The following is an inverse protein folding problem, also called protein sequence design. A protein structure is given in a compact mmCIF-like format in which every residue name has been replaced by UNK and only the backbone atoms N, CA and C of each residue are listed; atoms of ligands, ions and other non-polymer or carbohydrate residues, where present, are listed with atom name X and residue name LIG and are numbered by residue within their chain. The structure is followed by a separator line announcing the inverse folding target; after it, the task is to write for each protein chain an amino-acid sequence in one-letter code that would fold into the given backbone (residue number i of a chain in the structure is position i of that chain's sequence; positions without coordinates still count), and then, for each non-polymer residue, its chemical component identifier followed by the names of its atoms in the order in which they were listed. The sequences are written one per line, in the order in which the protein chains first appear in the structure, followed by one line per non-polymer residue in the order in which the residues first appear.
data_IF_555942092185
#
_entry.id   IF_555942092185
#
_cell.length_a   1.000
_cell.length_b   1.000
_cell.length_c   1.000
_cell.angle_alpha   90.00
_cell.angle_beta   90.00
_cell.angle_gamma   90.00
#
_symmetry.space_group_name_H-M   'P 1'
#
loop_
_entity.id
_entity.type
_entity.pdbx_description
1 polymer ?
#
# COMPACT_ATOMS: atom_id res chain seq x y z
N UNK A 1 24.89 -40.51 -35.92
CA UNK A 1 23.76 -40.46 -34.55
C UNK A 1 24.39 -38.95 -33.81
N UNK A 2 24.85 -38.23 -34.78
CA UNK A 2 24.75 -36.69 -34.43
C UNK A 2 23.44 -35.59 -34.65
N UNK A 3 22.93 -36.15 -35.82
CA UNK A 3 21.89 -35.44 -36.24
C UNK A 3 20.87 -35.49 -34.97
N UNK A 4 20.67 -36.38 -34.35
CA UNK A 4 19.45 -36.97 -33.36
C UNK A 4 19.93 -35.74 -32.08
N UNK A 5 20.88 -35.79 -31.80
CA UNK A 5 21.26 -34.21 -30.62
C UNK A 5 21.07 -33.19 -31.28
N UNK A 6 21.38 -32.70 -32.35
CA UNK A 6 21.02 -31.37 -32.84
C UNK A 6 19.34 -30.98 -32.42
N UNK A 7 18.53 -31.83 -33.41
CA UNK A 7 17.29 -32.19 -32.93
C UNK A 7 17.01 -31.77 -31.60
N UNK A 8 17.38 -32.44 -30.86
CA UNK A 8 17.52 -32.46 -29.64
C UNK A 8 17.47 -31.08 -28.66
N UNK A 9 18.52 -30.55 -28.98
CA UNK A 9 19.05 -29.08 -28.48
C UNK A 9 17.74 -27.91 -29.17
N UNK A 10 17.58 -28.02 -30.89
CA UNK A 10 16.71 -27.71 -30.86
C UNK A 10 14.96 -27.31 -30.73
N UNK A 11 14.38 -28.87 -30.12
CA UNK A 11 13.37 -28.80 -29.20
C UNK A 11 13.72 -28.75 -28.12
N UNK A 12 14.52 -28.62 -27.30
CA UNK A 12 14.78 -28.07 -25.70
C UNK A 12 14.99 -26.47 -25.75
N UNK A 13 15.20 -25.89 -26.86
CA UNK A 13 15.75 -24.57 -27.18
C UNK A 13 14.30 -24.03 -27.57
N UNK A 14 13.16 -24.46 -27.86
CA UNK A 14 11.96 -23.98 -28.47
C UNK A 14 10.90 -24.17 -27.59
N UNK A 15 11.22 -25.26 -26.23
CA UNK A 15 10.09 -25.40 -25.12
C UNK A 15 10.96 -24.34 -23.98
N UNK A 16 11.90 -24.09 -23.86
CA UNK A 16 12.49 -22.94 -22.96
C UNK A 16 12.37 -21.49 -23.46
N UNK A 17 11.89 -21.44 -25.08
CA UNK A 17 11.62 -19.94 -25.51
C UNK A 17 9.81 -20.00 -25.28
N UNK A 18 9.00 -21.30 -25.25
CA UNK A 18 7.66 -21.50 -25.11
C UNK A 18 7.38 -20.86 -23.62
N UNK A 19 8.36 -21.54 -22.60
CA UNK A 19 7.98 -21.48 -21.08
C UNK A 19 8.33 -19.81 -20.81
N UNK A 20 9.16 -19.69 -21.30
CA UNK A 20 9.66 -18.15 -20.66
C UNK A 20 8.38 -17.24 -21.43
N UNK A 21 8.03 -17.24 -22.56
CA UNK A 21 6.81 -16.42 -22.81
C UNK A 21 5.34 -16.72 -22.05
N UNK A 22 5.48 -17.54 -21.48
CA UNK A 22 3.86 -18.71 -20.71
C UNK A 22 4.68 -17.35 -19.45
N UNK A 23 5.47 -17.19 -18.76
CA UNK A 23 6.28 -16.60 -17.53
C UNK A 23 5.80 -15.35 -17.77
N UNK A 24 6.37 -14.44 -19.04
CA UNK A 24 6.49 -13.42 -19.24
C UNK A 24 4.74 -13.13 -18.86
N UNK A 25 4.19 -13.43 -19.70
CA UNK A 25 2.23 -12.92 -19.54
C UNK A 25 1.76 -13.56 -18.11
N UNK A 26 2.26 -14.62 -16.95
CA UNK A 26 1.86 -14.46 -16.08
C UNK A 26 2.30 -13.20 -15.07
N UNK A 27 3.74 -12.63 -15.46
CA UNK A 27 3.79 -11.37 -14.89
C UNK A 27 3.49 -10.92 -14.96
N UNK A 28 2.88 -9.84 -16.19
CA UNK A 28 2.14 -8.95 -16.39
C UNK A 28 0.85 -8.79 -15.61
N UNK A 29 0.26 -9.98 -15.80
CA UNK A 29 -0.90 -10.10 -14.99
C UNK A 29 -1.16 -10.15 -13.39
N UNK A 30 -0.21 -10.88 -13.07
CA UNK A 30 0.16 -10.17 -11.81
C UNK A 30 0.62 -9.14 -11.14
N UNK A 31 1.15 -7.90 -12.27
CA UNK A 31 1.43 -6.81 -12.29
C UNK A 31 0.57 -5.86 -11.99
N UNK A 32 -0.92 -6.36 -12.93
CA UNK A 32 -1.77 -5.45 -13.26
C UNK A 32 -2.95 -5.80 -12.54
N UNK A 33 -2.60 -7.17 -11.40
CA UNK A 33 -3.54 -7.31 -10.22
C UNK A 33 -3.42 -6.82 -9.21
N UNK A 34 -1.84 -6.62 -8.89
CA UNK A 34 -1.40 -5.41 -7.56
C UNK A 34 -2.22 -3.99 -8.17
N UNK A 35 -2.64 -4.00 -9.04
CA UNK A 35 -2.97 -2.33 -9.26
C UNK A 35 -3.06 -1.41 -7.90
N UNK A 36 -2.16 -0.39 -7.45
CA UNK A 36 -2.35 -0.16 -6.52
C UNK A 36 -3.60 0.36 -6.36
N UNK A 37 -4.61 0.84 -7.26
CA UNK A 37 -5.72 1.66 -7.11
C UNK A 37 -6.56 0.96 -6.38
N UNK A 38 -6.95 -0.65 -5.95
CA UNK A 38 -7.89 -1.31 -5.27
C UNK A 38 -7.03 -1.03 -3.79
N UNK A 39 -5.72 -1.24 -3.58
CA UNK A 39 -5.21 -1.06 -2.14
C UNK A 39 -5.52 0.52 -1.76
N UNK A 40 -4.72 1.42 -2.48
CA UNK A 40 -5.43 3.08 -1.95
C UNK A 40 -6.80 3.03 -1.59
N UNK A 41 -7.72 2.54 -2.39
CA UNK A 41 -9.43 2.33 -2.29
C UNK A 41 -9.44 2.14 -1.11
N UNK A 42 -9.47 0.99 -0.47
CA UNK A 42 -9.61 -0.07 0.67
C UNK A 42 -9.00 0.71 1.38
N UNK A 43 -7.79 1.10 1.57
CA UNK A 43 -6.79 1.82 2.70
C UNK A 43 -7.84 3.26 2.80
N UNK A 44 -8.23 3.87 1.98
CA UNK A 44 -8.96 4.91 2.23
C UNK A 44 -10.21 4.77 2.69
N UNK A 45 -10.97 3.70 2.08
CA UNK A 45 -12.01 3.52 3.42
C UNK A 45 -12.12 3.24 4.63
N UNK A 46 -10.59 2.28 4.80
CA UNK A 46 -10.38 1.92 6.40
C UNK A 46 -9.80 3.18 6.97
N UNK A 47 -9.49 4.16 6.57
CA UNK A 47 -9.03 5.43 7.44
C UNK A 47 -9.94 6.48 7.39
N UNK A 48 -10.96 6.82 6.22
CA UNK A 48 -12.34 7.22 6.79
C UNK A 48 -13.12 6.32 7.89
N UNK A 49 -13.29 5.21 7.82
CA UNK A 49 -13.89 4.59 9.07
C UNK A 49 -13.82 5.04 10.49
N UNK A 50 -12.16 4.34 10.70
CA UNK A 50 -11.01 4.60 11.45
C UNK A 50 -11.66 6.47 12.25
N UNK A 51 -11.70 7.27 11.13
CA UNK A 51 -11.35 8.52 11.28
C UNK A 51 -12.93 9.08 12.09
N UNK A 52 -14.11 8.35 11.66
CA UNK A 52 -15.23 8.62 11.96
C UNK A 52 -15.76 8.13 13.15
N UNK A 53 -15.21 7.12 13.49
CA UNK A 53 -15.15 6.18 14.93
C UNK A 53 -14.73 7.12 15.64
N UNK A 54 -13.05 7.37 15.75
CA UNK A 54 -12.74 8.43 16.58
C UNK A 54 -13.21 9.70 16.82
N UNK A 55 -13.47 9.79 15.70
CA UNK A 55 -14.44 11.91 16.08
C UNK A 55 -16.06 11.46 16.44
N UNK A 56 -16.67 10.28 16.04
CA UNK A 56 -18.05 9.99 16.43
C UNK A 56 -18.45 9.58 17.73
N UNK A 57 -19.58 9.74 18.16
CA UNK A 57 -20.50 8.95 18.70
C UNK A 57 -21.51 7.93 18.63
N UNK A 58 -21.51 7.19 19.58
CA UNK A 58 -22.97 5.71 18.71
C UNK A 58 -24.06 6.47 18.16
N UNK A 59 -24.46 8.05 18.48
CA UNK A 59 -25.37 8.17 18.52
C UNK A 59 -25.37 9.33 16.87
N UNK A 60 -24.26 9.26 16.75
CA UNK A 60 -23.65 10.01 15.39
C UNK A 60 -23.36 11.44 15.61
N UNK A 61 -23.64 12.27 17.26
CA UNK A 61 -22.88 13.44 17.64
C UNK A 61 -21.74 13.33 17.73
N UNK A 62 -20.62 14.25 17.08
CA UNK A 62 -19.15 14.61 17.59
C UNK A 62 -19.17 14.31 18.89
N UNK A 63 -18.04 13.54 19.32
CA UNK A 63 -17.44 13.60 20.60
C UNK A 63 -17.00 14.83 20.97
N UNK A 64 -17.42 16.10 21.07
CA UNK A 64 -16.95 17.70 20.76
C UNK A 64 -16.30 17.44 21.75
N UNK A 65 -16.12 17.23 23.24
CA UNK A 65 -15.64 16.97 24.33
C UNK A 65 -14.28 16.30 24.08
N UNK A 66 -14.02 15.16 23.30
CA UNK A 66 -12.71 14.16 23.26
C UNK A 66 -12.06 14.50 22.21
N UNK A 67 -12.81 15.37 20.74
CA UNK A 67 -12.14 15.56 19.75
C UNK A 67 -11.85 17.22 20.54
N UNK A 68 -12.06 17.97 21.03
CA UNK A 68 -11.62 19.59 21.67
C UNK A 68 -10.29 19.03 22.78
N UNK A 69 -10.27 17.85 23.61
CA UNK A 69 -9.12 17.78 24.48
C UNK A 69 -7.95 17.20 23.63
N UNK A 70 -8.32 16.05 23.13
CA UNK A 70 -7.18 16.14 21.65
C UNK A 70 -6.68 17.13 20.83
N UNK A 71 -7.41 17.37 20.59
CA UNK A 71 -6.88 19.05 19.95
C UNK A 71 -6.17 20.40 21.07
N UNK A 72 -6.69 20.00 21.92
CA UNK A 72 -5.98 21.18 22.65
C UNK A 72 -4.92 20.41 23.32
N UNK A 73 -4.63 19.05 23.67
CA UNK A 73 -3.23 18.32 24.18
C UNK A 73 -2.66 18.22 22.54
N UNK A 74 -2.80 18.11 21.47
CA UNK A 74 -1.33 18.30 20.02
C UNK A 74 -1.30 19.49 20.23
N UNK A 75 -2.21 20.90 20.23
CA UNK A 75 -1.64 22.12 20.82
C UNK A 75 -0.63 22.42 21.19
N UNK A 76 -0.80 22.56 22.55
CA UNK A 76 -0.15 22.30 23.60
C UNK A 76 1.35 21.64 23.19
N UNK A 77 1.23 20.42 22.94
CA UNK A 77 2.89 19.41 22.38
C UNK A 77 3.15 20.24 21.18
N UNK A 78 2.57 20.42 20.36
CA UNK A 78 3.38 21.57 19.17
C UNK A 78 3.87 22.60 19.80
N UNK A 79 3.16 23.79 20.46
CA UNK A 79 3.68 25.02 21.20
C UNK A 79 4.84 24.78 22.16
N UNK A 80 4.78 23.99 23.04
CA UNK A 80 5.76 23.52 23.60
C UNK A 80 7.35 23.07 23.01
N UNK A 81 6.58 22.49 21.68
CA UNK A 81 8.20 21.93 21.39
C UNK A 81 8.62 22.91 20.25
N UNK A 82 8.25 23.85 19.44
CA UNK A 82 8.18 25.05 19.59
C UNK A 82 9.01 26.62 20.22
N UNK A 83 8.37 26.38 21.44
CA UNK A 83 9.08 27.48 22.51
C UNK A 83 10.26 26.46 22.86
N UNK A 84 10.59 24.95 22.54
CA UNK A 84 12.09 24.50 23.40
C UNK A 84 12.72 24.40 22.09
N UNK A 85 12.32 24.39 20.96
CA UNK A 85 13.26 24.61 19.77
C UNK A 85 13.56 25.88 19.48
N UNK A 86 12.79 26.93 19.57
CA UNK A 86 13.42 28.52 20.00
C UNK A 86 14.29 29.34 21.20
N UNK A 87 14.30 28.06 22.06
CA UNK A 87 15.51 28.37 23.38
C UNK A 87 16.91 27.77 22.93
N UNK A 88 16.60 26.69 21.87
CA UNK A 88 17.74 25.80 21.73
C UNK A 88 18.85 26.66 20.55
N UNK A 89 17.98 27.07 19.57
CA UNK A 89 18.51 28.14 18.44
C UNK A 89 18.56 29.52 19.21
#
# INVERSE_FOLDING_TARGET
MSDNASQSVEQLQAEIEAARARLAGTIDELTFRAQPSEIIRRQKIAARASFVAATHDENGDLRAERIAAVLGAVAAVLIGMGLLRRRRT
#
